data_IF_294321096837
#
_entry.id   IF_294321096837
#
_cell.length_a   1.000
_cell.length_b   1.000
_cell.length_c   1.000
_cell.angle_alpha   90.00
_cell.angle_beta   90.00
_cell.angle_gamma   90.00
#
_symmetry.space_group_name_H-M   'P 1'
#
loop_
_entity.id
_entity.type
_entity.pdbx_description
1 polymer ?
#
# COMPACT_ATOMS: atom_id res chain seq x y z
N UNK A 1 41.21 2.80 -7.99
CA UNK A 1 40.77 2.55 -6.65
C UNK A 1 39.03 2.75 -6.73
N UNK A 2 38.82 3.76 -7.64
CA UNK A 2 37.17 3.65 -7.87
C UNK A 2 36.38 2.54 -8.42
N UNK A 3 36.86 2.32 -9.06
CA UNK A 3 36.39 0.84 -9.54
C UNK A 3 36.60 -0.54 -8.78
N UNK A 4 37.35 -0.39 -7.98
CA UNK A 4 37.08 -1.85 -6.96
C UNK A 4 36.02 -1.87 -5.94
N UNK A 5 35.24 -0.71 -5.44
CA UNK A 5 34.52 -0.48 -4.56
C UNK A 5 33.18 -0.53 -4.95
N UNK A 6 32.82 -0.21 -6.70
CA UNK A 6 31.88 -0.56 -7.41
C UNK A 6 31.51 -2.05 -7.46
N UNK A 7 32.84 -2.93 -8.13
CA UNK A 7 32.59 -4.38 -8.00
C UNK A 7 32.55 -5.13 -6.84
N UNK A 8 33.12 -4.72 -5.47
CA UNK A 8 32.47 -5.27 -4.42
C UNK A 8 30.88 -4.85 -3.81
N UNK A 9 30.36 -3.72 -4.44
CA UNK A 9 29.15 -3.51 -3.95
C UNK A 9 28.04 -3.79 -5.20
N UNK A 10 28.51 -4.17 -6.32
CA UNK A 10 28.16 -5.18 -7.05
C UNK A 10 27.82 -6.65 -6.46
N UNK A 11 28.61 -7.07 -5.68
CA UNK A 11 28.46 -8.45 -4.80
C UNK A 11 27.42 -8.42 -3.51
N UNK A 12 27.51 -7.29 -3.22
CA UNK A 12 26.66 -7.23 -1.85
C UNK A 12 25.22 -7.18 -2.80
N UNK A 13 24.35 -8.45 -2.50
CA UNK A 13 22.89 -8.99 -3.00
C UNK A 13 22.22 -8.00 -1.46
N UNK A 14 21.61 -7.33 -2.40
CA UNK A 14 20.62 -6.40 -1.68
C UNK A 14 19.52 -7.49 -1.05
N UNK A 15 18.83 -7.02 0.24
CA UNK A 15 17.57 -7.71 0.78
C UNK A 15 16.76 -6.56 1.12
N UNK A 16 15.32 -7.58 0.87
CA UNK A 16 14.40 -6.49 0.75
C UNK A 16 13.33 -6.89 -0.31
N UNK A 17 11.79 -6.37 0.57
CA UNK A 17 10.50 -7.05 -0.16
C UNK A 17 10.58 -6.38 -1.69
N UNK A 18 9.90 -7.60 -2.36
CA UNK A 18 9.76 -7.89 -3.66
C UNK A 18 7.98 -7.76 -3.48
N UNK A 19 7.53 -6.55 -4.23
CA UNK A 19 5.48 -6.86 -4.47
C UNK A 19 5.43 -7.52 -5.42
N UNK A 20 4.45 -8.13 -6.19
CA UNK A 20 4.31 -7.83 -7.63
C UNK A 20 3.71 -6.87 -8.28
N UNK A 21 3.62 -6.42 -9.57
CA UNK A 21 3.37 -5.54 -10.05
C UNK A 21 1.85 -5.76 -9.79
N UNK A 22 0.93 -4.76 -9.70
CA UNK A 22 -0.83 -4.47 -9.86
C UNK A 22 -0.86 -3.92 -11.07
N UNK A 23 -1.56 -4.21 -12.59
CA UNK A 23 -2.00 -2.95 -13.49
C UNK A 23 -3.14 -2.47 -12.31
N UNK A 24 -3.70 -1.36 -12.90
CA UNK A 24 -4.45 -0.32 -12.15
C UNK A 24 -4.25 1.22 -13.04
N UNK A 25 -5.36 1.59 -13.15
CA UNK A 25 -6.47 2.64 -13.59
C UNK A 25 -5.67 4.21 -12.83
N UNK A 26 -5.09 4.09 -11.68
CA UNK A 26 -4.51 5.47 -11.04
C UNK A 26 -4.56 5.07 -9.37
N UNK A 27 -4.69 6.13 -8.37
CA UNK A 27 -4.96 6.15 -6.80
C UNK A 27 -6.26 6.22 -6.99
N UNK A 28 -6.69 6.69 -5.21
CA UNK A 28 -7.64 6.88 -4.85
C UNK A 28 -7.48 8.76 -4.91
N UNK A 29 -6.96 9.04 -4.77
CA UNK A 29 -6.39 10.60 -4.45
C UNK A 29 -7.71 11.69 -5.38
N UNK A 30 -7.94 11.47 -5.88
CA UNK A 30 -9.04 12.25 -6.95
C UNK A 30 -10.24 11.51 -7.06
N UNK A 31 -10.62 10.69 -6.14
CA UNK A 31 -11.65 10.38 -6.35
C UNK A 31 -12.83 10.42 -5.02
N UNK A 32 -14.03 10.73 -5.37
CA UNK A 32 -15.27 10.92 -4.14
C UNK A 32 -15.69 9.67 -3.61
N UNK A 33 -15.49 9.64 -2.08
CA UNK A 33 -15.89 7.98 -1.37
C UNK A 33 -17.17 7.21 -1.84
N UNK A 34 -18.03 7.81 -2.50
CA UNK A 34 -19.42 7.53 -2.66
C UNK A 34 -19.46 6.35 -4.02
N UNK A 35 -17.97 6.33 -5.05
CA UNK A 35 -17.72 5.33 -5.78
C UNK A 35 -17.35 4.14 -5.54
N UNK A 36 -16.88 3.89 -4.25
CA UNK A 36 -16.57 2.97 -3.74
C UNK A 36 -16.91 1.94 -3.04
N UNK A 37 -16.97 0.79 -3.40
CA UNK A 37 -17.79 -0.57 -2.92
C UNK A 37 -17.37 -0.60 -1.37
N UNK A 38 -18.45 -0.95 -0.46
CA UNK A 38 -17.98 -1.10 0.92
C UNK A 38 -17.27 -2.31 0.92
N UNK A 39 -17.64 -2.95 0.38
CA UNK A 39 -16.45 -4.48 0.50
C UNK A 39 -14.72 -4.41 0.25
N UNK A 40 -14.69 -3.62 -0.67
CA UNK A 40 -12.92 -3.02 -1.04
C UNK A 40 -12.87 -2.42 0.08
N UNK A 41 -13.74 -1.28 0.50
CA UNK A 41 -13.36 -0.41 2.23
C UNK A 41 -12.54 -1.17 2.90
N UNK A 42 -13.68 -2.17 3.43
CA UNK A 42 -13.63 -2.63 4.42
C UNK A 42 -12.37 -4.16 4.57
N UNK A 43 -12.17 -4.84 3.65
CA UNK A 43 -10.44 -5.81 3.49
C UNK A 43 -9.47 -4.63 4.10
N UNK A 44 -9.20 -3.33 2.88
CA UNK A 44 -8.77 -2.61 3.41
C UNK A 44 -8.37 -2.46 4.89
N UNK A 45 -9.70 -1.65 5.37
CA UNK A 45 -9.69 -1.28 6.93
C UNK A 45 -8.86 -2.48 7.77
N UNK A 46 -9.53 -3.43 7.25
CA UNK A 46 -9.60 -4.99 8.94
C UNK A 46 -7.96 -5.29 8.32
N UNK A 47 -7.65 -5.37 7.36
CA UNK A 47 -6.43 -5.50 6.84
C UNK A 47 -5.03 -3.71 7.79
N UNK A 48 -5.61 -2.97 7.19
CA UNK A 48 -5.00 -2.06 8.19
C UNK A 48 -4.78 -1.69 9.46
N UNK A 49 -5.79 -2.18 10.48
CA UNK A 49 -6.46 -2.16 11.89
C UNK A 49 -5.38 -3.32 12.36
N UNK A 50 -5.16 -4.75 11.66
CA UNK A 50 -4.59 -5.66 12.38
C UNK A 50 -2.95 -5.49 12.07
N UNK A 51 -2.57 -4.50 10.91
CA UNK A 51 -1.53 -3.92 10.95
C UNK A 51 -0.89 -3.16 11.66
N UNK A 52 -2.06 -2.10 12.09
CA UNK A 52 -1.67 -0.75 12.91
C UNK A 52 -0.93 -0.22 11.73
N UNK A 53 -1.29 0.07 10.81
CA UNK A 53 -1.05 0.84 9.59
C UNK A 53 -1.04 2.53 9.97
N UNK A 54 -0.32 3.15 10.22
CA UNK A 54 -0.10 4.27 10.55
C UNK A 54 0.28 5.69 9.05
N UNK A 55 0.19 4.72 7.72
CA UNK A 55 0.58 5.52 6.81
C UNK A 55 -0.39 5.40 5.80
N UNK A 56 -1.59 4.90 5.93
CA UNK A 56 -2.42 4.98 5.17
C UNK A 56 -3.35 5.74 4.54
N UNK A 57 -3.26 6.25 3.02
CA UNK A 57 -3.58 7.20 2.67
C UNK A 57 -4.27 7.32 1.03
N UNK A 58 -5.07 7.97 0.53
CA UNK A 58 -5.70 7.57 -1.09
C UNK A 58 -4.44 7.44 -2.17
N UNK A 59 -3.53 8.12 -2.06
CA UNK A 59 -1.86 7.80 -2.77
C UNK A 59 -1.73 6.61 -2.55
N UNK A 60 -2.00 5.63 -1.61
CA UNK A 60 -1.47 3.99 -1.36
C UNK A 60 -2.11 3.29 -1.88
N UNK A 61 -3.28 3.41 -2.18
CA UNK A 61 -4.55 2.54 -2.93
C UNK A 61 -4.47 2.73 -4.47
N UNK A 62 -4.53 1.68 -4.87
CA UNK A 62 -5.11 1.55 -6.27
C UNK A 62 -5.87 0.87 -6.52
N UNK A 63 -6.31 1.84 -7.78
CA UNK A 63 -7.82 1.30 -8.27
C UNK A 63 -7.54 0.74 -9.55
N UNK A 64 -8.60 -0.08 -9.90
CA UNK A 64 -8.66 -0.99 -10.78
C UNK A 64 -10.36 -1.38 -11.43
N UNK A 65 -10.62 -1.56 -12.14
CA UNK A 65 -11.69 -2.11 -13.36
C UNK A 65 -11.51 -3.48 -13.58
N UNK A 66 -12.26 -4.69 -12.71
CA UNK A 66 -12.17 -5.85 -13.23
C UNK A 66 -13.63 -6.71 -13.23
N UNK A 67 -13.57 -7.47 -14.19
CA UNK A 67 -15.01 -8.18 -14.90
C UNK A 67 -15.29 -7.62 -16.06
N UNK A 68 -16.18 -8.48 -16.66
CA UNK A 68 -17.46 -7.54 -17.80
C UNK A 68 -17.86 -6.42 -17.20
N UNK A 69 -18.77 -6.72 -15.48
CA UNK A 69 -19.53 -5.56 -15.01
C UNK A 69 -18.89 -4.11 -14.60
N UNK A 70 -16.97 -4.63 -14.95
CA UNK A 70 -16.75 -3.05 -14.37
C UNK A 70 -16.33 -3.02 -13.08
N UNK A 71 -16.07 -4.14 -11.91
CA UNK A 71 -16.13 -3.91 -11.08
C UNK A 71 -14.77 -3.17 -10.56
N UNK A 72 -14.90 -2.38 -9.09
CA UNK A 72 -13.82 -1.40 -9.13
C UNK A 72 -13.25 -2.12 -8.08
N UNK A 73 -12.37 -2.61 -7.98
CA UNK A 73 -11.39 -3.51 -7.03
C UNK A 73 -10.26 -2.17 -6.51
N UNK A 74 -10.14 -2.34 -5.60
CA UNK A 74 -9.28 -1.65 -4.61
C UNK A 74 -7.62 -2.38 -4.22
N UNK A 75 -6.72 -1.93 -4.43
CA UNK A 75 -5.10 -2.17 -3.88
C UNK A 75 -4.64 -1.56 -3.45
N UNK A 76 -4.75 -2.18 -1.59
CA UNK A 76 -3.46 -1.33 -1.07
C UNK A 76 -2.74 -1.87 -1.06
N UNK A 77 -1.15 -0.31 -1.27
CA UNK A 77 0.39 -0.65 -1.66
C UNK A 77 1.01 0.14 -0.23
N UNK A 78 2.28 -0.29 -0.56
CA UNK A 78 3.07 0.74 0.31
C UNK A 78 3.44 0.60 1.63
N UNK A 79 3.38 -1.05 1.98
CA UNK A 79 3.40 -1.22 3.23
C UNK A 79 4.57 -1.08 4.19
N UNK A 80 5.46 0.24 3.50
CA UNK A 80 6.87 0.15 4.11
C UNK A 80 6.60 0.67 6.02
N UNK A 81 5.40 1.40 6.35
CA UNK A 81 5.58 1.86 7.48
C UNK A 81 4.19 1.06 8.21
N UNK A 82 3.78 -0.42 8.54
CA UNK A 82 3.33 -0.78 9.37
C UNK A 82 3.68 -2.26 9.85
N UNK A 83 3.40 -2.39 11.21
CA UNK A 83 4.22 -3.60 12.22
C UNK A 83 4.56 -2.36 12.68
N UNK A 84 4.25 -1.81 13.90
CA UNK A 84 5.02 -0.68 14.74
C UNK A 84 5.14 -1.86 16.29
N UNK A 85 6.29 -1.68 16.60
CA UNK A 85 7.29 -2.56 17.95
C UNK A 85 6.16 -2.24 18.45
N UNK A 86 5.66 -0.76 18.92
CA UNK A 86 4.58 -0.31 20.07
C UNK A 86 3.60 0.52 19.14
N UNK A 87 2.00 0.28 19.63
CA UNK A 87 1.21 1.11 19.35
C UNK A 87 0.81 2.01 19.97
N UNK A 88 0.69 3.12 19.41
CA UNK A 88 0.27 4.46 20.29
C UNK A 88 -0.94 4.75 20.09
N UNK A 89 -1.81 5.45 20.82
CA UNK A 89 -3.13 5.53 20.19
C UNK A 89 -3.67 6.51 18.92
N UNK A 90 -1.99 7.48 18.89
CA UNK A 90 -2.02 8.31 17.31
C UNK A 90 -1.81 7.00 16.46
N UNK A 91 -1.70 5.82 16.32
CA UNK A 91 -1.68 5.03 15.37
C UNK A 91 -3.35 4.73 14.74
N UNK A 92 -3.94 4.38 16.28
CA UNK A 92 -5.06 3.76 15.47
C UNK A 92 -6.29 4.74 14.75
N UNK A 93 -5.72 6.04 15.35
CA UNK A 93 -6.95 7.18 15.12
C UNK A 93 -6.32 7.76 13.71
N UNK A 94 -5.03 7.14 12.70
CA UNK A 94 -5.01 7.55 11.44
C UNK A 94 -5.42 6.09 10.57
N UNK A 95 -5.85 5.54 10.73
CA UNK A 95 -6.42 4.41 9.72
C UNK A 95 -7.53 5.16 8.94
N UNK A 96 -7.03 5.96 7.78
CA UNK A 96 -8.06 6.71 6.95
C UNK A 96 -7.99 5.70 5.87
N UNK A 97 -9.08 4.84 5.32
CA UNK A 97 -9.20 4.02 4.53
C UNK A 97 -9.39 4.17 3.07
N UNK A 98 -9.83 5.71 3.07
CA UNK A 98 -10.40 6.66 1.39
C UNK A 98 -9.79 7.84 2.12
#
# INVERSE_FOLDING_TARGET
MVGLLSHIASKIKKVGSLQLFKKNEGNCEDMGPGIFLVEEVHKITVFDIRTANADRHAGNILVSIEGEEGRIVLTPIDHGYYLPENVSYDCVFRINVV
#
